data_IF_513624765077
#
_entry.id   IF_513624765077
#
_cell.length_a   1.000
_cell.length_b   1.000
_cell.length_c   1.000
_cell.angle_alpha   90.00
_cell.angle_beta   90.00
_cell.angle_gamma   90.00
#
_symmetry.space_group_name_H-M   'P 1'
#
loop_
_entity.id
_entity.type
_entity.pdbx_description
1 polymer ?
#
# COMPACT_ATOMS: atom_id res chain seq x y z
N UNK A 1 -41.07 -23.09 29.75
CA UNK A 1 -40.01 -21.71 30.00
C UNK A 1 -39.23 -21.56 29.83
N UNK A 2 -38.30 -22.59 29.12
CA UNK A 2 -37.26 -22.46 28.54
C UNK A 2 -36.99 -21.45 27.24
N UNK A 3 -38.68 -21.74 26.57
CA UNK A 3 -38.64 -21.34 25.14
C UNK A 3 -38.59 -19.78 25.13
N UNK A 4 -39.24 -18.91 26.26
CA UNK A 4 -39.36 -17.46 26.14
C UNK A 4 -37.80 -17.10 26.49
N UNK A 5 -37.15 -17.54 27.00
CA UNK A 5 -35.51 -16.97 27.39
C UNK A 5 -35.02 -17.03 25.95
N UNK A 6 -35.01 -17.87 25.18
CA UNK A 6 -34.47 -18.33 23.66
C UNK A 6 -35.19 -17.30 22.99
N UNK A 7 -36.05 -16.58 23.00
CA UNK A 7 -36.49 -15.58 22.04
C UNK A 7 -36.28 -14.12 22.40
N UNK A 8 -35.79 -14.32 23.77
CA UNK A 8 -35.66 -12.96 24.51
C UNK A 8 -33.80 -12.28 24.05
N UNK A 9 -33.40 -13.75 24.39
CA UNK A 9 -31.58 -13.79 24.18
C UNK A 9 -31.21 -13.67 22.50
N UNK A 10 -32.33 -13.82 21.53
CA UNK A 10 -31.67 -13.72 20.20
C UNK A 10 -31.28 -12.09 19.76
N UNK A 11 -32.38 -11.46 20.19
CA UNK A 11 -31.51 -9.59 19.41
C UNK A 11 -30.52 -9.13 20.14
N UNK A 12 -30.20 -10.02 21.80
CA UNK A 12 -29.09 -9.52 22.12
C UNK A 12 -27.71 -10.19 21.48
N UNK A 13 -27.99 -11.30 21.03
CA UNK A 13 -26.55 -12.13 20.61
C UNK A 13 -26.65 -11.56 19.03
N UNK A 14 -27.26 -10.95 17.76
CA UNK A 14 -27.33 -9.98 17.11
C UNK A 14 -26.91 -8.09 17.23
N UNK A 15 -27.04 -8.02 18.26
CA UNK A 15 -26.70 -6.55 18.88
C UNK A 15 -25.02 -6.70 19.60
N UNK A 16 -24.67 -7.93 20.09
CA UNK A 16 -23.42 -7.80 20.67
C UNK A 16 -22.33 -8.14 19.15
N UNK A 17 -23.30 -9.17 18.40
CA UNK A 17 -21.85 -9.77 17.13
C UNK A 17 -22.11 -7.72 16.81
N UNK A 18 -22.88 -7.53 16.32
CA UNK A 18 -23.24 -5.95 15.63
C UNK A 18 -21.95 -4.85 15.81
N UNK A 19 -22.06 -4.98 17.41
CA UNK A 19 -21.42 -4.15 18.30
C UNK A 19 -19.78 -4.57 17.87
N UNK A 20 -19.77 -5.91 18.62
CA UNK A 20 -18.69 -6.50 18.11
C UNK A 20 -17.71 -6.06 16.55
N UNK A 21 -18.66 -6.41 15.61
CA UNK A 21 -18.15 -5.64 14.02
C UNK A 21 -18.00 -4.61 13.93
N UNK A 22 -18.85 -3.86 14.73
CA UNK A 22 -18.98 -2.28 14.73
C UNK A 22 -17.43 -1.86 14.98
N UNK A 23 -16.98 -2.16 16.62
CA UNK A 23 -15.98 -1.85 17.05
C UNK A 23 -14.35 -2.16 16.64
N UNK A 24 -14.85 -3.43 15.75
CA UNK A 24 -13.61 -4.15 14.88
C UNK A 24 -13.12 -3.11 14.13
N UNK A 25 -14.44 -2.73 13.13
CA UNK A 25 -14.60 -1.94 11.72
C UNK A 25 -13.75 -0.40 12.46
N UNK A 26 -14.00 0.14 13.84
CA UNK A 26 -13.43 1.47 14.42
C UNK A 26 -12.29 1.07 14.61
N UNK A 27 -11.21 -0.31 15.19
CA UNK A 27 -10.23 -0.34 15.19
C UNK A 27 -9.38 -0.78 14.15
N UNK A 28 -9.75 -0.70 13.21
CA UNK A 28 -9.31 -0.47 11.49
C UNK A 28 -8.98 1.16 11.41
N UNK A 29 -10.10 1.85 11.96
CA UNK A 29 -9.63 3.38 11.14
C UNK A 29 -8.90 3.77 12.25
N UNK A 30 -7.91 3.26 12.98
CA UNK A 30 -6.74 3.98 13.94
C UNK A 30 -5.69 4.17 12.90
N UNK A 31 -5.35 3.11 11.39
CA UNK A 31 -4.29 3.68 10.72
C UNK A 31 -4.43 4.55 10.19
N UNK A 32 -4.66 6.03 10.78
CA UNK A 32 -4.82 7.17 10.12
C UNK A 32 -3.19 8.11 10.24
N UNK A 33 -2.92 7.95 8.71
CA UNK A 33 -2.01 8.63 8.51
C UNK A 33 -2.11 8.35 6.61
N UNK A 34 -2.49 7.55 5.61
CA UNK A 34 -2.87 7.23 4.65
C UNK A 34 -3.74 8.21 3.70
N UNK A 35 -4.28 8.87 3.87
CA UNK A 35 -4.58 10.16 3.30
C UNK A 35 -3.97 11.37 3.46
N UNK A 36 -2.55 11.09 4.30
CA UNK A 36 -1.29 12.15 4.09
C UNK A 36 -0.79 11.87 3.39
N UNK A 37 0.01 11.16 2.93
CA UNK A 37 0.81 10.99 1.65
C UNK A 37 0.53 11.30 0.41
N UNK A 38 -0.39 11.29 -0.12
CA UNK A 38 -0.84 11.40 -1.69
C UNK A 38 -2.06 12.38 -1.24
N UNK A 39 -1.47 13.02 -2.60
CA UNK A 39 -1.90 14.35 -2.56
C UNK A 39 -3.49 14.34 -3.57
N UNK A 40 -3.76 13.22 -4.47
CA UNK A 40 -4.63 13.41 -5.62
C UNK A 40 -4.45 13.93 -6.96
N UNK A 41 -3.09 14.42 -6.65
CA UNK A 41 -3.09 14.36 -8.53
C UNK A 41 -2.07 13.19 -8.80
N UNK A 42 -2.36 12.70 -9.94
CA UNK A 42 -1.77 11.34 -10.47
C UNK A 42 -0.41 11.81 -10.77
N UNK A 43 -0.15 12.78 -11.33
CA UNK A 43 1.81 13.56 -11.75
C UNK A 43 2.33 13.27 -10.59
N UNK A 44 1.89 14.22 -9.40
CA UNK A 44 2.48 14.53 -8.37
C UNK A 44 3.22 13.00 -7.42
N UNK A 45 1.61 12.26 -7.15
CA UNK A 45 1.58 11.14 -6.64
C UNK A 45 2.87 10.18 -7.24
N UNK A 46 2.77 9.76 -8.35
CA UNK A 46 3.83 9.27 -9.10
C UNK A 46 5.11 9.51 -8.87
N UNK A 47 5.71 10.82 -9.06
CA UNK A 47 6.75 11.47 -9.11
C UNK A 47 7.27 11.59 -7.81
N UNK A 48 6.68 11.56 -6.83
CA UNK A 48 7.14 11.83 -5.00
C UNK A 48 6.96 10.25 -4.78
N UNK A 49 6.13 9.10 -4.94
CA UNK A 49 6.42 7.50 -4.72
C UNK A 49 7.40 7.06 -5.10
N UNK A 50 7.76 7.23 -6.75
CA UNK A 50 9.06 6.92 -7.27
C UNK A 50 10.31 7.53 -6.50
N UNK A 51 10.10 8.78 -6.35
CA UNK A 51 11.45 9.43 -5.43
C UNK A 51 11.90 8.54 -3.90
N UNK A 52 10.35 8.48 -3.01
CA UNK A 52 10.39 8.11 -2.11
C UNK A 52 10.96 6.79 -2.05
N UNK A 53 10.61 5.74 -2.67
CA UNK A 53 11.16 4.61 -3.21
C UNK A 53 12.38 3.90 -3.90
N UNK A 54 12.62 4.91 -4.55
CA UNK A 54 14.32 4.96 -5.15
C UNK A 54 15.33 5.53 -3.90
N UNK A 55 14.94 6.12 -2.99
CA UNK A 55 15.51 6.27 -1.69
C UNK A 55 15.29 5.27 -0.42
N UNK A 56 14.03 4.20 -0.39
CA UNK A 56 14.22 3.21 0.41
C UNK A 56 15.03 1.78 0.05
N UNK A 57 15.76 1.93 -1.27
CA UNK A 57 15.45 0.80 -2.04
C UNK A 57 17.47 0.94 -2.26
N UNK A 58 17.56 2.00 -1.80
CA UNK A 58 19.32 2.91 -1.41
C UNK A 58 19.19 2.26 -0.26
N UNK A 59 18.50 2.06 0.64
CA UNK A 59 18.59 2.42 2.06
C UNK A 59 19.86 1.06 2.65
N UNK A 60 21.16 1.24 3.45
CA UNK A 60 21.79 0.34 4.12
C UNK A 60 21.39 -0.42 4.58
N UNK A 61 21.78 -2.35 4.58
CA UNK A 61 20.44 -3.30 5.31
C UNK A 61 21.24 -2.91 6.94
N UNK A 62 22.05 -2.37 7.15
CA UNK A 62 22.70 -2.67 8.01
C UNK A 62 22.01 -1.13 9.28
N UNK A 63 21.42 -0.28 8.19
CA UNK A 63 20.29 1.00 8.80
C UNK A 63 19.65 0.68 9.61
N UNK A 64 19.37 0.99 11.13
CA UNK A 64 19.01 1.00 12.15
C UNK A 64 17.03 1.40 11.49
N UNK A 65 17.00 2.29 10.85
CA UNK A 65 15.72 2.57 10.16
C UNK A 65 15.12 2.16 9.21
N UNK A 66 15.71 0.57 8.68
CA UNK A 66 15.74 -0.36 7.02
C UNK A 66 14.16 -1.08 7.67
N UNK A 67 14.39 -1.41 8.81
CA UNK A 67 12.94 -2.14 8.96
C UNK A 67 11.51 -1.15 8.97
N UNK A 68 11.25 0.04 9.10
CA UNK A 68 10.11 1.35 9.88
C UNK A 68 10.10 1.73 7.71
N UNK A 69 11.45 1.98 6.99
CA UNK A 69 11.26 2.76 6.01
C UNK A 69 10.76 1.12 5.15
N UNK A 70 10.85 -0.01 5.23
CA UNK A 70 9.99 -1.10 4.42
C UNK A 70 8.96 -0.99 4.39
N UNK A 71 8.33 -1.12 6.22
CA UNK A 71 7.08 -1.03 6.74
C UNK A 71 5.97 0.29 5.51
N UNK A 72 6.88 1.26 5.54
CA UNK A 72 6.58 2.28 5.12
C UNK A 72 6.04 2.45 3.20
N UNK A 73 7.12 1.88 2.89
CA UNK A 73 6.82 1.31 1.33
C UNK A 73 6.14 0.71 1.39
N UNK A 74 5.94 -0.77 1.93
CA UNK A 74 4.56 -1.61 1.53
C UNK A 74 3.44 -0.72 2.32
N UNK A 75 3.30 0.18 2.83
CA UNK A 75 1.90 1.10 3.09
C UNK A 75 1.70 1.99 1.84
N UNK A 76 2.90 2.91 1.48
CA UNK A 76 3.13 3.68 0.13
C UNK A 76 2.45 2.97 -0.98
N UNK A 77 2.79 1.82 -1.35
CA UNK A 77 2.63 0.71 -2.35
C UNK A 77 1.08 0.75 -2.48
N UNK A 78 0.55 0.15 -1.02
CA UNK A 78 -1.01 0.05 -0.83
C UNK A 78 -1.65 1.08 -1.09
N UNK A 79 -1.50 2.06 -0.40
CA UNK A 79 -2.14 3.66 -1.12
C UNK A 79 -1.99 3.88 -2.22
N UNK A 80 -0.48 3.84 -3.03
CA UNK A 80 -0.91 4.27 -4.13
C UNK A 80 -1.32 3.18 -5.24
N UNK A 81 -1.56 1.79 -5.18
CA UNK A 81 -2.52 1.03 -6.07
C UNK A 81 -3.76 1.01 -5.71
N UNK A 82 -4.16 1.37 -4.48
CA UNK A 82 -5.94 1.49 -4.08
C UNK A 82 -6.29 2.51 -4.45
N UNK A 83 -5.69 3.64 -4.73
CA UNK A 83 -6.34 5.13 -5.48
C UNK A 83 -6.48 4.49 -6.66
N UNK A 84 -5.21 4.63 -7.76
CA UNK A 84 -5.02 5.04 -8.97
C UNK A 84 -5.50 3.56 -9.84
N UNK A 85 -5.29 2.35 -9.15
CA UNK A 85 -5.74 1.12 -9.97
C UNK A 85 -7.24 0.79 -10.76
N UNK A 86 -7.78 1.67 -9.67
CA UNK A 86 -9.90 1.41 -10.25
C UNK A 86 -9.98 2.44 -11.15
N UNK A 87 -9.28 3.40 -11.42
CA UNK A 87 -8.91 4.70 -12.03
C UNK A 87 -8.95 4.61 -13.48
N UNK A 88 -9.95 4.42 -14.38
CA UNK A 88 -10.28 4.23 -16.06
C UNK A 88 -9.23 4.75 -16.79
N UNK A 89 -9.20 6.18 -16.22
CA UNK A 89 -8.36 7.36 -16.96
C UNK A 89 -6.95 7.16 -16.80
N UNK A 90 -6.48 6.44 -15.65
CA UNK A 90 -5.09 6.08 -15.26
C UNK A 90 -4.36 4.58 -15.65
N UNK A 91 -5.26 3.50 -15.24
CA UNK A 91 -4.99 1.96 -15.01
C UNK A 91 -4.36 1.72 -16.45
N UNK A 92 -4.59 2.38 -17.51
CA UNK A 92 -3.77 2.05 -18.79
C UNK A 92 -3.14 2.77 -19.11
N UNK A 93 -2.59 3.91 -18.82
CA UNK A 93 -1.43 4.65 -19.08
C UNK A 93 -0.17 4.05 -18.56
N UNK A 94 0.94 3.72 -20.08
CA UNK A 94 2.31 3.77 -19.89
C UNK A 94 2.94 3.89 -18.83
N UNK A 95 2.74 5.15 -18.05
CA UNK A 95 3.65 5.44 -16.71
C UNK A 95 3.22 4.43 -15.43
N UNK A 96 1.55 4.39 -15.79
CA UNK A 96 1.14 3.41 -14.57
C UNK A 96 1.26 2.00 -14.44
N UNK A 97 1.31 1.08 -16.09
CA UNK A 97 1.81 -0.27 -16.16
C UNK A 97 2.81 -0.40 -15.73
N UNK A 98 3.62 1.01 -15.87
CA UNK A 98 5.26 0.76 -15.46
C UNK A 98 5.68 0.72 -13.94
N UNK A 99 4.86 1.72 -13.60
CA UNK A 99 5.09 1.82 -11.86
C UNK A 99 4.27 0.61 -10.85
N UNK A 100 3.30 -0.14 -11.50
CA UNK A 100 2.81 -1.32 -11.12
C UNK A 100 4.18 -2.30 -11.37
N UNK A 101 4.32 -2.96 -12.38
CA UNK A 101 6.20 -3.39 -12.62
C UNK A 101 6.79 -3.33 -11.60
N UNK A 102 7.15 -2.40 -11.07
CA UNK A 102 8.05 -1.71 -9.99
C UNK A 102 7.40 -1.98 -8.83
N UNK A 103 6.31 -1.61 -8.25
CA UNK A 103 5.59 -1.80 -6.69
C UNK A 103 5.20 -4.07 -6.65
N UNK A 104 4.78 -3.95 -7.90
CA UNK A 104 4.73 -5.82 -7.75
C UNK A 104 5.77 -6.57 -6.99
N UNK A 105 7.29 -5.95 -7.67
CA UNK A 105 8.45 -6.62 -8.25
C UNK A 105 9.03 -6.13 -6.29
N UNK A 106 8.98 -4.93 -6.19
CA UNK A 106 9.19 -4.90 -4.81
C UNK A 106 8.03 -5.19 -3.16
N UNK A 107 6.79 -5.25 -3.67
CA UNK A 107 6.22 -5.56 -2.30
C UNK A 107 6.44 -7.17 -2.75
N UNK A 108 6.19 -7.63 -3.47
CA UNK A 108 7.00 -9.46 -3.70
C UNK A 108 7.62 -9.90 -3.10
N UNK A 109 8.98 -8.73 -3.10
CA UNK A 109 10.56 -9.43 -2.41
C UNK A 109 9.87 -9.11 -1.16
N UNK A 110 9.62 -8.19 -0.34
CA UNK A 110 9.32 -8.06 1.03
C UNK A 110 8.28 -8.53 1.69
N UNK A 111 6.97 -8.91 1.15
CA UNK A 111 6.54 -10.60 1.33
C UNK A 111 7.07 -11.63 1.64
N UNK A 112 8.31 -12.09 1.04
CA UNK A 112 8.99 -13.38 0.76
C UNK A 112 10.13 -13.47 1.36
N UNK A 113 10.74 -12.28 1.51
CA UNK A 113 12.60 -12.50 2.00
C UNK A 113 12.54 -11.15 3.28
N UNK A 114 11.66 -11.21 4.20
CA UNK A 114 11.56 -10.07 5.11
C UNK A 114 13.44 -9.85 5.73
N UNK A 115 13.90 -8.75 6.02
CA UNK A 115 14.92 -8.74 6.24
C UNK A 115 16.08 -8.75 5.40
N UNK A 116 15.53 -9.38 4.10
CA UNK A 116 16.65 -9.76 3.48
C UNK A 116 17.33 -8.72 2.24
N UNK A 117 18.63 -8.19 2.08
CA UNK A 117 18.54 -7.48 0.97
C UNK A 117 17.65 -7.60 -0.18
N UNK A 118 17.21 -6.77 -1.02
CA UNK A 118 17.07 -7.03 -2.33
C UNK A 118 18.35 -7.12 -3.09
N UNK A 119 18.20 -8.48 -4.07
CA UNK A 119 19.21 -9.02 -4.93
C UNK A 119 19.51 -7.77 -5.99
N UNK A 120 20.91 -7.64 -6.41
CA UNK A 120 21.45 -6.00 -6.76
C UNK A 120 20.61 -6.04 -8.68
N UNK A 121 20.20 -7.35 -9.09
CA UNK A 121 19.76 -7.34 -10.63
C UNK A 121 17.92 -7.15 -9.84
N UNK A 122 17.53 -7.17 -9.18
CA UNK A 122 15.78 -6.80 -8.72
C UNK A 122 15.85 -5.25 -8.04
N UNK A 123 17.00 -4.58 -8.06
CA UNK A 123 17.36 -3.23 -7.13
C UNK A 123 17.38 -2.93 -8.39
N UNK A 124 18.59 -2.96 -9.34
CA UNK A 124 18.60 -2.30 -10.65
C UNK A 124 17.18 -2.09 -11.55
N UNK A 125 16.62 -3.22 -11.68
CA UNK A 125 15.41 -3.18 -12.65
C UNK A 125 14.32 -2.45 -12.18
N UNK A 126 14.15 -2.39 -10.56
CA UNK A 126 12.93 -1.21 -9.84
C UNK A 126 13.31 -0.40 -10.01
N UNK A 127 14.71 0.54 -9.56
CA UNK A 127 15.32 1.72 -9.91
C UNK A 127 14.95 2.49 -11.34
N UNK A 128 15.11 1.09 -12.67
CA UNK A 128 15.08 1.57 -13.74
C UNK A 128 13.31 1.86 -13.75
N UNK A 129 12.47 0.58 -13.24
CA UNK A 129 11.27 1.21 -13.68
C UNK A 129 10.63 2.12 -13.16
N UNK A 130 10.52 2.26 -11.59
CA UNK A 130 10.75 3.69 -11.08
C UNK A 130 10.57 5.07 -12.06
N UNK A 131 12.49 5.18 -12.47
CA UNK A 131 12.46 6.30 -12.98
C UNK A 131 11.93 6.52 -14.35
N UNK A 132 11.74 5.25 -14.69
CA UNK A 132 10.47 4.99 -16.11
C UNK A 132 9.41 5.87 -15.91
N UNK A 133 8.87 5.51 -15.13
CA UNK A 133 7.38 5.60 -14.44
C UNK A 133 7.56 7.50 -14.24
N UNK A 134 8.71 7.96 -13.42
CA UNK A 134 8.31 9.32 -13.39
C UNK A 134 8.83 10.20 -14.34
N UNK A 135 9.53 9.90 -15.52
CA UNK A 135 9.40 10.21 -16.31
C UNK A 135 8.16 10.29 -17.86
N UNK A 136 7.58 8.87 -17.68
CA UNK A 136 6.54 8.95 -18.48
C UNK A 136 5.53 9.80 -18.15
N UNK A 137 4.91 9.83 -16.60
CA UNK A 137 4.33 10.63 -16.13
C UNK A 137 4.52 12.00 -16.48
N UNK A 138 5.32 12.92 -16.10
CA UNK A 138 5.67 14.18 -16.35
C UNK A 138 5.40 14.70 -17.83
N UNK A 139 5.86 13.66 -18.89
CA UNK A 139 5.36 13.66 -20.13
C UNK A 139 3.94 13.64 -20.59
N UNK A 140 3.47 12.72 -19.43
CA UNK A 140 2.13 12.95 -20.02
C UNK A 140 1.49 11.53 -20.62
N UNK A 141 2.89 10.63 -20.61
CA UNK A 141 2.13 8.68 -21.59
C UNK A 141 2.60 7.97 -19.83
#
# INVERSE_FOLDING_TARGET
>A
MLSALTRLLRPLSRAAIALGLGLCLLLTACSGDAEALLSGDYVEDTVAVSRTLLTVIDLPQDDPTHAEAEADARALINDYMSRYRPQPRVNGLSSFTTMQTALNSLAGHYASYANRPLPEALHDRIAKELNKAEKSVVRGS
#
